data_IF_653991243579
#
_entry.id   IF_653991243579
#
_cell.length_a   1.000
_cell.length_b   1.000
_cell.length_c   1.000
_cell.angle_alpha   90.00
_cell.angle_beta   90.00
_cell.angle_gamma   90.00
#
_symmetry.space_group_name_H-M   'P 1'
#
loop_
_entity.id
_entity.type
_entity.pdbx_description
1 polymer ?
#
# COMPACT_ATOMS: atom_id res chain seq x y z
N UNK A 1 0.31 -12.20 31.27
CA UNK A 1 1.21 -11.14 30.65
C UNK A 1 1.18 -11.01 29.17
N UNK A 2 1.14 -9.84 28.39
CA UNK A 2 0.64 -9.31 27.29
C UNK A 2 2.20 -9.09 26.88
N UNK A 3 2.63 -9.47 26.33
CA UNK A 3 3.93 -9.52 24.79
C UNK A 3 2.95 -8.42 23.81
N UNK A 4 3.43 -7.51 23.83
CA UNK A 4 3.26 -6.31 22.30
C UNK A 4 4.15 -6.46 21.82
N UNK A 5 4.16 -7.08 20.74
CA UNK A 5 5.18 -7.47 19.21
C UNK A 5 5.40 -6.00 18.39
N UNK A 6 6.12 -4.87 19.03
CA UNK A 6 6.78 -3.57 18.63
C UNK A 6 5.22 -3.39 17.95
N UNK A 7 5.89 -1.71 17.28
CA UNK A 7 4.51 -1.02 16.37
C UNK A 7 3.84 -2.49 15.31
N UNK A 8 2.86 -1.67 15.28
CA UNK A 8 1.74 -3.09 14.32
C UNK A 8 2.17 -2.43 12.45
N UNK A 9 1.94 -3.89 12.10
CA UNK A 9 2.29 -4.23 10.80
C UNK A 9 2.14 -3.18 10.47
N UNK A 10 2.24 -2.03 9.41
CA UNK A 10 1.56 -1.40 8.31
C UNK A 10 1.84 -2.19 6.81
N UNK A 11 0.19 -2.23 6.27
CA UNK A 11 -0.28 -2.88 5.11
C UNK A 11 -0.74 -1.87 3.97
N UNK A 12 0.00 -2.40 2.74
CA UNK A 12 -0.44 -2.01 1.61
C UNK A 12 -1.21 -2.84 0.51
N UNK A 13 -2.49 -2.19 0.88
CA UNK A 13 -3.60 -2.76 0.06
C UNK A 13 -3.72 -2.47 -1.36
N UNK A 14 -3.31 -3.65 -2.48
CA UNK A 14 -3.86 -3.16 -3.94
C UNK A 14 -4.89 -3.65 -4.38
N UNK A 15 -5.90 -2.84 -4.75
CA UNK A 15 -6.85 -2.44 -5.66
C UNK A 15 -6.86 -3.05 -7.17
N UNK A 16 -6.63 -3.65 -7.78
CA UNK A 16 -6.51 -3.18 -9.49
C UNK A 16 -6.72 -4.49 -10.39
N UNK A 17 -7.31 -5.37 -9.83
CA UNK A 17 -8.48 -6.27 -10.99
C UNK A 17 -7.33 -6.84 -11.88
N UNK A 18 -7.51 -7.64 -12.52
CA UNK A 18 -6.38 -8.35 -13.54
C UNK A 18 -5.78 -7.23 -14.61
N UNK A 19 -4.92 -6.76 -14.18
CA UNK A 19 -4.09 -5.42 -15.24
C UNK A 19 -3.16 -6.92 -16.09
N UNK A 20 -2.09 -6.15 -16.95
CA UNK A 20 -0.85 -6.74 -17.16
C UNK A 20 0.10 -6.08 -15.93
N UNK A 21 1.54 -6.99 -16.19
CA UNK A 21 2.53 -6.80 -15.53
C UNK A 21 2.79 -5.01 -16.10
N UNK A 22 2.52 -5.18 -17.66
CA UNK A 22 3.10 -3.80 -17.70
C UNK A 22 2.28 -2.26 -17.31
N UNK A 23 1.02 -2.85 -16.67
CA UNK A 23 0.13 -1.77 -16.66
C UNK A 23 -0.01 -1.78 -14.93
N UNK A 24 0.68 -2.95 -14.39
CA UNK A 24 0.78 -3.19 -12.89
C UNK A 24 1.94 -2.58 -12.76
N UNK A 25 3.17 -2.22 -13.01
CA UNK A 25 4.78 -1.57 -13.00
C UNK A 25 4.21 0.19 -13.17
N UNK A 26 2.97 0.57 -14.23
CA UNK A 26 2.64 1.71 -14.22
C UNK A 26 2.05 2.34 -13.61
N UNK A 27 1.14 1.67 -12.71
CA UNK A 27 0.16 1.96 -11.49
C UNK A 27 1.07 2.49 -10.32
N UNK A 28 1.89 1.48 -10.05
CA UNK A 28 2.30 1.36 -9.30
C UNK A 28 3.50 2.20 -9.13
N UNK A 29 4.26 2.55 -10.28
CA UNK A 29 5.67 3.93 -10.07
C UNK A 29 4.88 5.30 -9.79
N UNK A 30 3.48 5.19 -10.05
CA UNK A 30 2.70 6.21 -9.96
C UNK A 30 2.37 6.77 -8.53
N UNK A 31 1.72 5.56 -7.85
CA UNK A 31 0.78 5.68 -6.65
C UNK A 31 1.93 5.03 -5.63
N UNK A 32 2.28 3.97 -6.05
CA UNK A 32 3.69 3.38 -4.82
C UNK A 32 4.49 4.64 -3.56
N UNK A 33 5.25 6.02 -4.60
CA UNK A 33 5.84 7.50 -3.32
C UNK A 33 4.88 7.30 -2.63
N UNK A 34 3.94 8.16 -3.30
CA UNK A 34 2.81 8.49 -2.48
C UNK A 34 2.16 7.65 -1.18
N UNK A 35 1.67 6.37 -1.46
CA UNK A 35 1.41 5.76 -0.55
C UNK A 35 2.35 4.87 0.76
N UNK A 36 3.87 4.90 0.23
CA UNK A 36 4.95 4.54 1.34
C UNK A 36 4.95 6.04 1.92
N UNK A 37 4.79 7.39 1.84
CA UNK A 37 4.38 8.90 2.76
C UNK A 37 3.29 8.25 3.83
N UNK A 38 2.40 8.33 3.28
CA UNK A 38 1.28 7.85 3.98
C UNK A 38 1.39 6.44 5.16
N UNK A 39 2.11 5.50 4.65
CA UNK A 39 2.50 4.85 5.41
C UNK A 39 4.03 4.79 6.59
N UNK A 40 4.84 6.24 6.05
CA UNK A 40 6.09 6.51 6.78
C UNK A 40 5.25 7.71 8.16
N UNK A 41 4.33 8.35 7.75
CA UNK A 41 2.92 9.05 8.77
C UNK A 41 2.36 8.58 10.04
N UNK A 42 2.49 7.28 9.62
CA UNK A 42 2.04 6.15 10.34
C UNK A 42 0.20 5.69 10.17
N UNK A 43 0.03 5.90 9.22
CA UNK A 43 -1.22 5.26 8.48
C UNK A 43 -0.96 3.63 8.99
N UNK A 44 -1.93 3.14 9.42
CA UNK A 44 -2.02 1.52 9.86
C UNK A 44 -1.99 0.90 8.48
N UNK A 45 -2.91 1.03 7.49
CA UNK A 45 -3.10 0.44 6.25
C UNK A 45 -3.57 1.37 5.09
N UNK A 46 -3.03 1.42 3.89
CA UNK A 46 -2.97 2.45 2.79
C UNK A 46 -3.54 1.51 1.87
N UNK A 47 -4.52 2.09 1.01
CA UNK A 47 -4.96 1.41 -0.01
C UNK A 47 -4.53 2.14 -1.44
N UNK A 48 -4.56 1.47 -2.41
CA UNK A 48 -3.92 1.76 -3.77
C UNK A 48 -5.06 1.28 -4.41
N UNK A 49 -5.99 2.13 -5.24
CA UNK A 49 -7.04 1.39 -5.95
C UNK A 49 -6.75 1.88 -7.20
N UNK A 50 -6.92 0.95 -8.53
CA UNK A 50 -7.12 1.67 -10.21
C UNK A 50 -8.39 2.16 -9.98
N UNK A 51 -8.21 4.01 -9.94
CA UNK A 51 -8.99 4.47 -10.09
C UNK A 51 -9.71 4.53 -11.74
N UNK A 52 -10.76 4.49 -12.01
CA UNK A 52 -11.09 5.11 -13.36
C UNK A 52 -10.87 6.14 -14.16
#
# INVERSE_FOLDING_TARGET
MVCRLGTPPQILWLTCGNVTNRNLRQLLSATLPDALEQLRQGTMIVEISNAP
#
